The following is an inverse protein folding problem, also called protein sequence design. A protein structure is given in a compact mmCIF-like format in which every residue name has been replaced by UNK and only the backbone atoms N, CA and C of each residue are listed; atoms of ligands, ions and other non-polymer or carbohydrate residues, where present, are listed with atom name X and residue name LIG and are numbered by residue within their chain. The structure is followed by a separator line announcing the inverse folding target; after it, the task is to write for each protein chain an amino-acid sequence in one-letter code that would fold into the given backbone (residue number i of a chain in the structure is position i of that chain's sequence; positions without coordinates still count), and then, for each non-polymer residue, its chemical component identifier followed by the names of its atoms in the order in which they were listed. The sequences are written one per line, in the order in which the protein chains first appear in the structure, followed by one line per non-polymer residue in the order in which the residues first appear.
data_IF_285439338721
#
_entry.id   IF_285439338721
#
_cell.length_a   1.000
_cell.length_b   1.000
_cell.length_c   1.000
_cell.angle_alpha   90.00
_cell.angle_beta   90.00
_cell.angle_gamma   90.00
#
_symmetry.space_group_name_H-M   'P 1'
#
loop_
_entity.id
_entity.type
_entity.pdbx_description
1 polymer ?
#
# COMPACT_ATOMS: atom_id res chain seq x y z
N UNK A 1 -10.07 -26.26 1.41
CA UNK A 1 -9.18 -25.45 1.61
C UNK A 1 -7.83 -26.41 2.40
N UNK A 2 -7.83 -27.00 3.63
CA UNK A 2 -7.41 -27.64 4.48
C UNK A 2 -5.91 -28.11 3.52
N UNK A 3 -5.90 -28.79 2.82
CA UNK A 3 -4.28 -29.50 1.63
C UNK A 3 -3.48 -28.38 1.25
N UNK A 4 -3.82 -27.69 0.67
CA UNK A 4 -3.42 -26.05 0.32
C UNK A 4 -2.43 -25.58 1.38
N UNK A 5 -3.38 -25.08 2.53
CA UNK A 5 -2.58 -24.91 4.15
C UNK A 5 -1.46 -25.54 4.52
N UNK A 6 -1.60 -27.04 4.73
CA UNK A 6 -0.48 -27.93 4.93
C UNK A 6 0.65 -27.78 4.09
N UNK A 7 0.39 -27.81 2.62
CA UNK A 7 1.39 -27.53 2.08
C UNK A 7 2.32 -25.90 1.81
N UNK A 8 1.90 -25.02 2.18
CA UNK A 8 2.01 -24.14 2.56
C UNK A 8 2.65 -23.83 3.49
N UNK A 9 2.13 -24.25 4.78
CA UNK A 9 3.26 -24.66 6.02
C UNK A 9 4.41 -25.19 5.83
N UNK A 10 4.08 -26.47 5.29
CA UNK A 10 5.68 -27.33 4.44
C UNK A 10 6.56 -26.94 3.85
N UNK A 11 6.17 -25.91 3.49
CA UNK A 11 7.40 -25.08 2.59
C UNK A 11 7.80 -24.32 3.41
N UNK A 12 7.35 -23.78 4.53
CA UNK A 12 7.90 -22.86 5.58
C UNK A 12 8.71 -23.66 6.73
N UNK A 13 8.42 -24.75 6.76
CA UNK A 13 9.15 -25.54 7.57
C UNK A 13 10.26 -26.41 7.08
N UNK A 14 9.84 -26.32 5.58
CA UNK A 14 11.15 -27.45 5.10
C UNK A 14 12.50 -26.25 4.80
N UNK A 15 12.00 -25.01 5.12
CA UNK A 15 13.10 -24.27 4.76
C UNK A 15 13.44 -23.52 3.14
N UNK A 16 12.43 -23.88 2.38
CA UNK A 16 11.81 -24.10 0.96
C UNK A 16 12.03 -22.46 0.56
N UNK A 17 10.72 -21.59 1.51
CA UNK A 17 10.07 -20.25 1.42
C UNK A 17 11.85 -19.51 1.77
N UNK A 18 12.40 -19.76 3.33
CA UNK A 18 13.45 -18.74 3.24
C UNK A 18 15.09 -19.25 1.94
N UNK A 19 14.59 -20.69 1.41
CA UNK A 19 15.32 -20.35 0.65
C UNK A 19 14.99 -19.33 -0.80
N UNK A 20 13.83 -19.54 -0.88
CA UNK A 20 13.16 -18.60 -1.73
C UNK A 20 13.67 -17.07 -1.92
N UNK A 21 13.27 -16.60 0.02
CA UNK A 21 14.43 -15.41 0.16
C UNK A 21 15.43 -14.77 -0.11
N UNK A 22 16.24 -16.04 0.06
CA UNK A 22 18.04 -15.77 -0.25
C UNK A 22 18.19 -15.91 -1.50
N UNK A 23 17.02 -16.33 -2.49
CA UNK A 23 17.85 -16.12 -4.01
C UNK A 23 17.39 -14.73 -4.63
N UNK A 24 15.95 -14.20 -4.19
CA UNK A 24 15.61 -13.17 -3.84
C UNK A 24 16.82 -11.88 -3.58
N UNK A 25 17.31 -12.22 -2.30
CA UNK A 25 18.51 -11.24 -2.03
C UNK A 25 19.64 -11.58 -2.88
N UNK A 26 19.49 -11.92 -3.71
CA UNK A 26 20.97 -12.22 -4.75
C UNK A 26 21.16 -10.69 -5.49
N UNK A 27 22.99 -10.89 -5.26
CA UNK A 27 22.91 -9.18 -6.28
C UNK A 27 22.22 -9.00 -7.85
N UNK A 28 22.26 -7.69 -7.82
CA UNK A 28 21.61 -7.36 -9.13
C UNK A 28 21.77 -8.11 -10.74
N UNK A 29 23.52 -8.47 -10.49
CA UNK A 29 24.39 -9.01 -11.44
C UNK A 29 24.05 -10.79 -11.48
N UNK A 30 23.58 -11.30 -10.19
CA UNK A 30 23.42 -12.38 -10.58
C UNK A 30 21.65 -12.61 -10.90
N UNK A 31 21.20 -11.88 -10.65
CA UNK A 31 19.60 -11.63 -11.38
C UNK A 31 19.59 -11.24 -12.90
N UNK A 32 20.78 -10.45 -13.10
CA UNK A 32 21.08 -10.31 -14.46
C UNK A 32 19.93 -11.09 -15.29
N UNK A 33 19.24 -11.34 -16.49
CA UNK A 33 18.60 -12.37 -17.46
C UNK A 33 17.19 -13.09 -16.42
N UNK A 34 17.40 -12.94 -15.20
CA UNK A 34 16.44 -13.89 -14.42
C UNK A 34 15.00 -13.08 -14.21
N UNK A 35 14.95 -11.79 -14.15
CA UNK A 35 14.17 -11.01 -13.60
C UNK A 35 12.69 -11.28 -13.57
N UNK A 36 12.10 -12.00 -15.27
CA UNK A 36 10.51 -12.45 -14.91
C UNK A 36 10.59 -13.64 -13.92
N UNK A 37 11.84 -14.56 -13.54
CA UNK A 37 11.73 -15.60 -12.95
C UNK A 37 11.85 -15.13 -11.71
N UNK A 38 12.43 -14.06 -11.07
CA UNK A 38 12.61 -13.22 -9.66
C UNK A 38 11.06 -12.51 -9.67
N UNK A 39 10.41 -12.32 -10.36
CA UNK A 39 9.41 -11.62 -9.87
C UNK A 39 8.21 -12.82 -9.59
N UNK A 40 8.50 -13.84 -10.47
CA UNK A 40 7.23 -14.95 -10.25
C UNK A 40 7.89 -15.99 -9.13
N UNK A 41 9.12 -15.86 -9.03
CA UNK A 41 9.28 -16.00 -7.68
C UNK A 41 8.89 -15.79 -6.35
N UNK A 42 8.90 -14.02 -6.50
CA UNK A 42 8.73 -13.28 -5.69
C UNK A 42 6.90 -13.30 -4.94
N UNK A 43 6.08 -13.88 -6.40
CA UNK A 43 4.64 -13.84 -6.32
C UNK A 43 4.48 -15.43 -5.75
N UNK A 44 4.72 -16.08 -6.00
CA UNK A 44 4.96 -17.78 -5.20
C UNK A 44 5.07 -17.69 -3.88
N UNK A 45 6.47 -16.58 -3.24
CA UNK A 45 7.05 -16.65 -2.22
C UNK A 45 5.31 -15.92 -1.20
N UNK A 46 5.00 -14.62 -2.03
CA UNK A 46 4.16 -14.41 -1.31
C UNK A 46 2.66 -14.95 -0.78
N UNK A 47 2.32 -15.59 -2.36
CA UNK A 47 1.56 -16.50 -1.66
C UNK A 47 0.96 -17.41 -1.27
N UNK A 48 2.62 -18.12 -1.10
CA UNK A 48 3.12 -19.12 0.16
C UNK A 48 2.57 -18.85 1.40
N UNK A 49 3.06 -17.51 1.72
CA UNK A 49 3.20 -16.70 3.19
C UNK A 49 1.73 -16.75 3.52
N UNK A 50 0.51 -16.31 2.73
CA UNK A 50 -0.57 -15.94 2.68
C UNK A 50 -1.34 -17.15 2.67
N UNK A 51 -1.84 -17.32 4.76
CA UNK A 51 -2.80 -18.65 5.02
C UNK A 51 -2.11 -19.61 5.12
N UNK A 52 -0.70 -19.75 5.65
CA UNK A 52 -0.08 -20.11 6.15
C UNK A 52 -0.05 -20.31 7.65
N UNK A 53 -0.28 -21.76 8.12
CA UNK A 53 -0.30 -22.23 9.60
C UNK A 53 1.18 -22.90 10.05
N UNK A 54 2.35 -21.45 10.70
CA UNK A 54 2.95 -22.50 10.99
C UNK A 54 3.03 -23.08 12.26
N UNK A 55 2.28 -23.23 12.91
CA UNK A 55 1.72 -23.83 14.26
C UNK A 55 2.75 -23.19 15.66
N UNK A 56 3.60 -24.03 15.80
CA UNK A 56 4.65 -23.90 16.88
C UNK A 56 5.81 -23.11 16.37
N UNK A 57 5.98 -22.44 15.41
CA UNK A 57 6.79 -21.51 14.62
C UNK A 57 6.49 -19.99 14.49
N UNK A 58 4.84 -20.04 14.61
CA UNK A 58 4.18 -18.95 14.53
C UNK A 58 5.13 -17.49 14.95
N UNK A 59 5.73 -17.40 16.01
CA UNK A 59 6.19 -16.12 16.49
C UNK A 59 7.41 -15.74 15.60
N UNK A 60 8.37 -16.57 15.27
CA UNK A 60 9.53 -16.53 14.50
C UNK A 60 8.81 -16.15 12.82
N UNK A 61 7.64 -17.15 12.44
CA UNK A 61 7.36 -16.41 11.35
C UNK A 61 6.57 -15.05 11.08
N UNK A 62 5.34 -14.53 12.04
CA UNK A 62 5.11 -13.05 11.76
C UNK A 62 6.15 -12.38 12.14
N UNK A 63 7.20 -12.38 13.08
CA UNK A 63 7.73 -11.23 13.37
C UNK A 63 9.38 -11.15 12.86
N UNK A 64 9.56 -12.39 12.07
CA UNK A 64 11.18 -12.51 11.51
C UNK A 64 11.10 -12.77 10.04
N UNK A 65 9.93 -13.71 9.37
CA UNK A 65 9.84 -14.32 8.35
C UNK A 65 9.38 -13.40 7.49
N UNK A 66 8.45 -12.95 7.63
CA UNK A 66 7.23 -12.33 7.03
C UNK A 66 8.10 -11.43 6.55
N UNK A 67 8.69 -9.69 7.78
CA UNK A 67 9.21 -8.78 7.69
C UNK A 67 10.35 -8.95 6.76
N UNK A 68 11.27 -10.14 6.65
CA UNK A 68 12.30 -10.89 5.26
C UNK A 68 11.84 -10.84 4.45
N UNK A 69 10.32 -11.02 4.16
CA UNK A 69 9.84 -11.49 2.39
C UNK A 69 9.74 -10.53 1.90
N UNK A 70 8.97 -9.05 3.14
CA UNK A 70 8.61 -7.64 2.68
C UNK A 70 9.86 -7.18 1.99
N UNK A 71 11.00 -7.34 2.89
CA UNK A 71 12.31 -6.49 2.61
C UNK A 71 12.68 -6.70 1.46
N UNK A 72 12.73 -8.20 0.73
CA UNK A 72 13.61 -8.29 0.09
C UNK A 72 12.32 -7.94 -1.23
N UNK A 73 11.47 -8.28 -1.11
CA UNK A 73 10.18 -7.67 -2.15
C UNK A 73 10.32 -6.21 -2.40
N UNK A 74 10.45 -5.55 -1.47
CA UNK A 74 10.40 -4.03 -1.49
C UNK A 74 12.31 -3.82 -2.53
N UNK A 75 13.13 -4.62 -2.26
CA UNK A 75 14.91 -4.23 -2.37
C UNK A 75 13.98 -4.63 -3.80
N UNK A 76 14.03 -5.72 -4.42
CA UNK A 76 13.43 -6.39 -5.70
C UNK A 76 12.55 -5.08 -6.88
N UNK A 77 11.76 -4.87 -6.01
CA UNK A 77 11.17 -3.50 -6.74
C UNK A 77 11.58 -2.14 -7.00
N UNK A 78 12.53 -1.83 -5.78
CA UNK A 78 13.80 -0.97 -5.79
C UNK A 78 14.52 -1.23 -7.61
N UNK A 79 15.07 -2.28 -7.40
CA UNK A 79 15.84 -2.52 -8.41
C UNK A 79 15.53 -2.96 -9.57
N UNK A 80 14.34 -3.10 -9.77
CA UNK A 80 13.38 -2.99 -11.03
C UNK A 80 13.14 -2.15 -11.76
N UNK A 81 12.68 -0.87 -10.61
CA UNK A 81 12.24 0.53 -11.01
C UNK A 81 13.75 1.22 -11.39
N UNK A 82 14.92 0.99 -10.79
CA UNK A 82 16.49 1.95 -10.98
C UNK A 82 16.77 1.30 -12.41
N UNK A 83 16.39 0.15 -13.08
CA UNK A 83 16.84 -0.49 -14.40
C UNK A 83 15.92 -0.47 -15.43
N UNK A 84 14.86 0.77 -15.78
CA UNK A 84 13.60 0.77 -16.14
C UNK A 84 13.42 -0.73 -16.74
N UNK A 85 13.51 -1.78 -15.97
CA UNK A 85 13.05 -2.76 -16.54
C UNK A 85 11.45 -2.83 -16.54
N UNK A 86 10.87 -4.11 -17.56
CA UNK A 86 9.73 -3.73 -17.66
C UNK A 86 8.61 -3.78 -16.62
N UNK A 87 7.68 -2.45 -16.99
CA UNK A 87 6.57 -1.96 -15.90
C UNK A 87 5.65 -3.29 -15.76
N UNK A 88 5.44 -4.45 -16.31
CA UNK A 88 4.57 -5.82 -16.12
C UNK A 88 5.73 -6.25 -14.74
N UNK A 89 6.86 -6.42 -14.92
CA UNK A 89 7.57 -6.94 -13.74
C UNK A 89 7.42 -6.37 -12.48
N UNK A 90 7.71 -4.97 -12.16
CA UNK A 90 7.63 -4.36 -11.05
C UNK A 90 6.24 -4.45 -10.30
N UNK A 91 5.13 -3.89 -11.33
CA UNK A 91 3.65 -4.52 -11.35
C UNK A 91 3.35 -5.87 -10.27
N UNK A 92 4.04 -7.02 -10.63
CA UNK A 92 3.30 -8.22 -10.49
C UNK A 92 4.48 -8.63 -8.98
N UNK A 93 5.82 -7.60 -8.96
CA UNK A 93 6.38 -7.50 -7.53
C UNK A 93 5.42 -6.63 -6.07
N UNK A 94 5.03 -5.43 -6.83
CA UNK A 94 4.49 -4.82 -6.03
C UNK A 94 2.78 -5.29 -5.70
N UNK A 95 2.12 -6.22 -6.47
CA UNK A 95 1.10 -6.78 -6.04
C UNK A 95 1.54 -7.97 -5.20
N UNK A 96 2.64 -8.76 -5.00
CA UNK A 96 3.00 -9.58 -4.21
C UNK A 96 3.02 -9.19 -2.82
N UNK A 97 3.06 -8.02 -2.55
CA UNK A 97 3.51 -6.85 -1.42
C UNK A 97 2.15 -6.41 -1.06
N UNK A 98 1.20 -6.04 -1.78
CA UNK A 98 -0.29 -5.78 -1.73
C UNK A 98 -0.74 -6.60 -1.13
N UNK A 99 -0.83 -8.34 -1.65
CA UNK A 99 -1.86 -9.57 -1.18
C UNK A 99 -1.20 -9.82 0.41
N UNK A 100 0.47 -9.47 0.27
CA UNK A 100 0.78 -10.05 1.39
C UNK A 100 0.71 -8.98 2.47
N UNK A 101 0.52 -7.79 2.78
CA UNK A 101 -0.12 -6.59 3.41
C UNK A 101 -1.74 -6.81 3.64
N UNK A 102 -2.21 -7.49 2.61
CA UNK A 102 -3.98 -7.71 2.82
C UNK A 102 -4.15 -8.74 3.69
N UNK A 103 -3.43 -9.65 3.80
CA UNK A 103 -2.85 -10.98 4.76
C UNK A 103 -2.46 -10.58 5.85
N UNK A 104 -1.83 -9.90 6.01
CA UNK A 104 -0.73 -9.79 7.28
C UNK A 104 -0.48 -7.82 7.45
N UNK A 105 -1.58 -7.40 7.98
CA UNK A 105 -1.62 -5.70 8.35
C UNK A 105 -0.60 -5.63 9.29
N UNK A 106 0.22 -5.95 9.88
CA UNK A 106 0.70 -5.83 10.89
C UNK A 106 2.35 -5.22 10.08
N UNK A 107 2.31 -6.12 8.29
CA UNK A 107 4.08 -5.42 8.12
C UNK A 107 3.64 -4.53 7.40
N UNK A 108 2.50 -3.48 7.55
CA UNK A 108 2.66 -2.16 6.80
C UNK A 108 3.29 -1.03 6.77
N UNK A 109 3.35 -1.19 8.66
CA UNK A 109 4.36 -0.21 9.43
C UNK A 109 5.76 -0.30 8.84
N UNK A 110 6.05 -1.42 8.73
CA UNK A 110 7.69 -1.60 7.99
C UNK A 110 7.52 -1.60 6.52
N UNK A 111 6.66 -1.53 5.60
CA UNK A 111 6.61 -1.06 4.24
C UNK A 111 6.76 0.30 4.39
N UNK A 112 6.02 1.17 4.91
CA UNK A 112 5.63 2.90 4.74
C UNK A 112 7.57 3.19 4.86
N UNK A 113 7.87 2.57 6.54
CA UNK A 113 9.44 3.12 6.79
C UNK A 113 10.44 2.49 5.40
N UNK A 114 9.74 1.76 5.19
CA UNK A 114 11.64 1.11 3.98
C UNK A 114 12.28 2.32 2.87
N UNK A 115 13.25 2.45 2.89
CA UNK A 115 13.69 3.09 2.20
C UNK A 115 13.71 2.80 0.62
N UNK A 116 13.69 1.49 0.37
CA UNK A 116 13.04 1.14 -0.99
C UNK A 116 11.91 1.44 -1.44
N UNK A 117 10.74 1.53 -0.32
CA UNK A 117 9.13 1.44 -0.88
C UNK A 117 9.44 3.43 -0.98
N UNK A 118 10.09 4.26 -0.26
CA UNK A 118 10.42 5.70 -0.09
C UNK A 118 11.11 6.07 -1.76
N UNK A 119 11.87 4.98 -2.17
CA UNK A 119 12.97 5.26 -3.74
C UNK A 119 11.63 5.05 -4.48
N UNK A 120 10.68 3.99 -4.58
CA UNK A 120 9.71 3.25 -5.23
C UNK A 120 8.70 5.08 -5.70
N UNK A 121 8.44 5.28 -4.36
CA UNK A 121 7.07 6.29 -4.28
C UNK A 121 7.49 7.89 -5.16
N UNK A 122 9.41 7.92 -4.98
CA UNK A 122 9.85 9.14 -5.25
C UNK A 122 10.51 9.21 -6.69
N UNK A 123 10.23 8.17 -7.53
CA UNK A 123 10.82 7.96 -8.89
C UNK A 123 9.52 8.66 -9.86
N UNK A 124 9.77 9.50 -10.68
CA UNK A 124 8.92 10.11 -11.23
C UNK A 124 8.44 9.57 -12.92
N UNK A 125 9.01 8.63 -13.07
CA UNK A 125 8.75 8.09 -14.86
C UNK A 125 8.03 7.02 -15.00
N UNK A 126 7.53 6.17 -13.99
CA UNK A 126 6.47 5.22 -14.06
C UNK A 126 5.15 5.26 -12.92
N UNK A 127 5.51 5.53 -12.06
CA UNK A 127 4.38 5.58 -10.91
C UNK A 127 3.17 6.25 -10.68
N UNK A 128 3.35 7.12 -11.79
CA UNK A 128 1.87 7.89 -11.43
C UNK A 128 0.63 7.14 -12.36
N UNK A 129 0.86 5.99 -12.96
CA UNK A 129 0.14 5.23 -12.88
C UNK A 129 -0.21 3.69 -12.66
N UNK A 130 0.93 3.07 -12.31
CA UNK A 130 1.57 1.77 -11.76
C UNK A 130 1.31 1.26 -9.91
N UNK A 131 1.64 2.61 -8.77
CA UNK A 131 1.80 2.13 -7.84
C UNK A 131 0.37 2.45 -7.55
N UNK A 132 -0.64 2.44 -8.36
CA UNK A 132 -2.47 2.92 -7.95
C UNK A 132 -2.84 1.37 -7.04
N UNK A 133 -2.16 0.67 -7.15
CA UNK A 133 -2.95 -0.75 -6.46
C UNK A 133 -3.07 -1.03 -4.58
N UNK A 134 -1.18 -0.58 -4.46
CA UNK A 134 -1.04 -0.09 -3.04
C UNK A 134 -1.95 0.29 -2.25
N UNK A 135 -2.83 1.32 -2.51
CA UNK A 135 -4.67 2.00 -1.86
C UNK A 135 -5.26 1.03 -1.83
N UNK A 136 -5.51 0.45 -2.98
CA UNK A 136 -6.69 -0.30 -3.00
C UNK A 136 -6.25 -2.30 -2.64
N UNK A 137 -5.10 -2.02 -2.10
CA UNK A 137 -5.03 -3.78 -0.81
C UNK A 137 -5.24 -3.58 0.21
N UNK A 138 -5.05 -1.77 0.90
CA UNK A 138 -5.22 -1.65 2.05
C UNK A 138 -5.81 -2.31 3.10
N UNK A 139 -6.05 -3.77 3.88
CA UNK A 139 -6.65 -4.35 4.73
C UNK A 139 -8.00 -2.92 5.14
N UNK A 140 -9.14 -3.46 5.23
CA UNK A 140 -10.05 -2.40 5.76
C UNK A 140 -9.83 -1.33 7.62
N UNK A 141 -9.11 -2.24 7.96
CA UNK A 141 -8.52 -1.75 9.53
C UNK A 141 -6.93 -1.16 8.98
N UNK A 142 -6.68 -0.90 8.20
CA UNK A 142 -5.41 -0.25 7.93
C UNK A 142 -5.22 0.77 8.38
N UNK A 143 -5.95 1.72 8.71
CA UNK A 143 -5.84 3.27 9.03
C UNK A 143 -6.04 2.95 10.96
N UNK A 144 -6.65 2.35 10.69
CA UNK A 144 -6.51 1.74 12.54
C UNK A 144 -5.32 1.59 13.08
N UNK A 145 -4.31 0.74 12.16
CA UNK A 145 -3.05 0.03 13.07
C UNK A 145 -2.12 1.57 12.59
N UNK A 146 -1.75 2.33 12.23
CA UNK A 146 -1.39 3.45 12.01
C UNK A 146 -1.38 4.50 12.84
N UNK A 147 -0.25 4.80 13.80
CA UNK A 147 -0.50 6.02 14.52
C UNK A 147 -1.08 7.24 13.90
N UNK A 148 -1.41 8.56 14.98
CA UNK A 148 -2.40 9.09 14.28
C UNK A 148 -1.92 10.10 13.47
N UNK A 149 -0.46 10.78 13.76
CA UNK A 149 0.41 11.44 12.96
C UNK A 149 0.99 10.70 11.58
N UNK A 150 1.14 9.66 11.69
CA UNK A 150 1.09 8.67 9.88
C UNK A 150 -0.24 8.33 9.55
N UNK A 151 -1.34 8.51 9.83
CA UNK A 151 -2.50 8.30 9.34
C UNK A 151 -2.83 9.38 8.76
N UNK A 152 -2.77 10.62 9.49
CA UNK A 152 -2.59 11.88 8.91
C UNK A 152 -1.94 12.57 8.31
N UNK A 153 -1.05 11.87 7.72
CA UNK A 153 0.48 12.20 6.81
C UNK A 153 -1.15 11.64 5.23
N UNK A 154 -1.13 10.44 5.52
CA UNK A 154 -1.50 9.73 4.36
C UNK A 154 -2.69 10.51 3.40
N UNK A 155 -3.53 10.69 4.94
CA UNK A 155 -4.60 11.15 4.53
C UNK A 155 -4.81 12.88 3.65
N UNK A 156 -3.61 13.35 4.26
CA UNK A 156 -3.03 14.67 3.34
C UNK A 156 -2.92 14.43 2.42
N UNK A 157 -2.03 13.47 2.27
CA UNK A 157 -1.46 13.56 0.34
C UNK A 157 -2.39 12.82 -0.38
N UNK A 158 -3.69 11.85 0.22
CA UNK A 158 -4.90 11.54 -0.41
C UNK A 158 -5.23 12.82 -0.87
N UNK A 159 -5.35 13.86 -0.43
CA UNK A 159 -5.91 15.04 -0.47
C UNK A 159 -5.52 15.51 -1.49
N UNK A 160 -4.40 15.86 -1.33
CA UNK A 160 -3.07 16.16 -2.53
C UNK A 160 -3.38 15.68 -3.82
N UNK A 161 -3.23 13.99 -3.57
CA UNK A 161 -3.54 13.58 -4.93
C UNK A 161 -4.89 13.64 -5.51
N UNK A 162 -5.51 14.00 -4.82
CA UNK A 162 -7.33 14.59 -5.00
C UNK A 162 -7.11 15.66 -6.10
N UNK A 163 -6.46 16.43 -6.02
CA UNK A 163 -6.14 18.03 -6.13
C UNK A 163 -5.35 18.16 -7.27
N UNK A 164 -4.56 16.94 -7.30
CA UNK A 164 -3.63 17.19 -8.37
C UNK A 164 -3.72 15.99 -9.90
N UNK A 165 -4.66 15.14 -9.30
CA UNK A 165 -4.87 14.10 -10.23
C UNK A 165 -6.23 14.43 -10.82
N UNK A 166 -5.92 13.71 -12.24
CA UNK A 166 -7.62 13.81 -12.72
C UNK A 166 -7.88 12.29 -13.44
N UNK A 167 -7.51 11.58 -13.00
CA UNK A 167 -7.59 9.78 -13.11
C UNK A 167 -8.38 9.27 -12.18
N UNK A 168 -9.95 8.67 -12.70
CA UNK A 168 -10.97 8.19 -11.58
C UNK A 168 -9.64 6.95 -10.74
N UNK A 169 -9.28 6.37 -10.72
CA UNK A 169 -8.75 5.67 -10.37
C UNK A 169 -8.21 6.11 -9.32
N UNK A 170 -7.10 6.59 -9.06
CA UNK A 170 -6.74 7.84 -8.06
C UNK A 170 -7.40 8.02 -7.17
N UNK A 171 -8.43 8.99 -8.02
CA UNK A 171 -9.25 9.87 -6.65
C UNK A 171 -10.18 8.87 -6.18
N UNK A 172 -10.59 7.56 -6.81
CA UNK A 172 -11.35 7.11 -6.29
C UNK A 172 -10.63 5.90 -5.06
N UNK A 173 -9.42 5.85 -5.39
CA UNK A 173 -8.67 4.79 -4.32
C UNK A 173 -8.59 6.48 -3.18
N UNK A 174 -8.20 7.56 -3.35
CA UNK A 174 -7.85 8.48 -2.46
C UNK A 174 -9.51 8.73 -1.37
N UNK A 175 -10.72 8.61 -2.81
CA UNK A 175 -11.76 8.91 -1.75
C UNK A 175 -12.35 7.50 -0.46
N UNK A 176 -11.71 6.47 -1.49
CA UNK A 176 -12.10 5.40 -0.37
C UNK A 176 -11.05 5.24 0.94
N UNK A 177 -10.20 5.72 0.34
CA UNK A 177 -9.20 5.71 1.99
C UNK A 177 -9.51 6.73 3.04
N UNK A 178 -10.27 7.61 2.00
CA UNK A 178 -10.83 8.96 3.64
C UNK A 178 -11.60 8.23 4.30
N UNK A 179 -12.71 7.33 3.37
CA UNK A 179 -14.01 6.87 3.77
C UNK A 179 -14.01 6.20 5.01
N UNK A 180 -12.89 5.29 4.70
CA UNK A 180 -12.92 4.14 5.65
C UNK A 180 -12.30 5.09 7.14
N UNK A 181 -11.22 5.97 6.79
CA UNK A 181 -10.78 6.27 7.95
C UNK A 181 -11.38 7.02 8.92
N UNK A 182 -12.46 7.17 9.23
CA UNK A 182 -13.90 7.54 10.03
C UNK A 182 -12.78 8.67 11.08
N UNK A 183 -11.92 9.08 10.56
CA UNK A 183 -11.11 10.04 11.01
C UNK A 183 -11.33 11.40 10.90
N UNK A 184 -11.86 12.29 11.88
CA UNK A 184 -11.97 13.68 11.51
C UNK A 184 -10.70 14.23 11.18
N UNK A 185 -10.23 14.34 10.08
CA UNK A 185 -9.43 15.31 8.94
C UNK A 185 -9.97 16.73 8.75
N UNK A 186 -8.62 17.79 9.71
CA UNK A 186 -9.11 19.07 9.10
C UNK A 186 -8.77 19.33 7.45
N UNK A 187 -9.58 18.80 7.18
CA UNK A 187 -10.10 18.94 5.64
C UNK A 187 -10.67 20.76 5.18
N UNK A 188 -9.70 21.35 4.82
CA UNK A 188 -9.84 22.67 4.04
C UNK A 188 -11.06 22.96 3.48
N UNK A 189 -11.63 23.96 3.46
CA UNK A 189 -12.97 24.59 2.94
C UNK A 189 -13.09 24.64 1.55
N UNK A 190 -12.27 23.76 0.79
CA UNK A 190 -11.90 22.96 -0.80
C UNK A 190 -12.42 22.00 -1.13
N UNK A 191 -12.37 20.99 -0.38
CA UNK A 191 -12.62 18.98 -0.61
C UNK A 191 -13.86 19.24 -1.08
N UNK A 192 -15.08 19.65 0.01
CA UNK A 192 -16.50 19.42 -0.44
C UNK A 192 -16.53 20.11 -2.17
N UNK A 193 -16.19 20.74 -2.08
CA UNK A 193 -16.38 21.37 -3.82
C UNK A 193 -15.40 21.07 -4.62
N UNK A 194 -14.58 20.03 -4.39
CA UNK A 194 -13.12 19.43 -5.22
C UNK A 194 -14.22 17.98 -5.26
N UNK A 195 -15.01 17.77 -4.26
CA UNK A 195 -15.52 16.27 -4.20
C UNK A 195 -16.98 16.36 -5.31
N UNK A 196 -17.63 17.26 -4.86
CA UNK A 196 -18.68 17.82 -5.51
C UNK A 196 -18.65 18.22 -7.37
N UNK A 197 -17.37 18.63 -7.55
CA UNK A 197 -17.31 19.59 -8.63
C UNK A 197 -16.73 18.15 -9.67
N UNK A 198 -15.42 18.10 -9.11
CA UNK A 198 -14.01 17.10 -9.99
C UNK A 198 -14.37 15.56 -9.96
N UNK A 199 -14.90 15.27 -9.09
CA UNK A 199 -15.39 13.90 -8.97
C UNK A 199 -16.32 12.77 -8.30
N UNK A 200 -17.55 13.75 -8.59
CA UNK A 200 -18.63 13.34 -8.62
C UNK A 200 -18.98 12.96 -10.04
N UNK A 201 -20.15 11.49 -10.14
CA UNK A 201 -20.27 10.91 -11.13
C UNK A 201 -19.14 10.13 -11.79
N UNK A 202 -18.26 9.59 -11.40
CA UNK A 202 -17.08 8.81 -11.60
C UNK A 202 -17.02 7.55 -11.27
N UNK A 203 -18.32 7.04 -10.97
CA UNK A 203 -18.83 5.63 -10.02
C UNK A 203 -18.30 5.19 -8.72
N UNK A 204 -18.48 6.17 -7.83
CA UNK A 204 -17.73 6.00 -6.85
C UNK A 204 -18.58 6.92 -5.67
N UNK A 205 -19.99 6.72 -5.93
CA UNK A 205 -20.95 8.32 -5.55
C UNK A 205 -21.29 7.93 -3.80
N UNK A 206 -21.11 6.48 -3.66
CA UNK A 206 -21.96 5.99 -2.39
C UNK A 206 -20.19 6.59 -1.33
N UNK A 207 -19.34 6.59 -1.81
CA UNK A 207 -18.37 7.49 -1.31
C UNK A 207 -17.67 8.12 -0.88
N UNK A 208 -18.32 9.59 -1.97
CA UNK A 208 -18.02 10.66 -1.79
C UNK A 208 -19.79 11.48 -0.91
N UNK A 209 -20.79 10.85 -1.20
CA UNK A 209 -21.71 11.08 -0.34
C UNK A 209 -21.09 11.02 0.97
N UNK A 210 -21.06 9.76 1.23
CA UNK A 210 -20.20 9.49 3.00
C UNK A 210 -19.21 10.53 3.86
N UNK A 211 -18.12 10.98 2.27
CA UNK A 211 -17.11 12.06 2.87
C UNK A 211 -17.71 13.75 3.02
N UNK A 212 -18.96 13.97 2.52
CA UNK A 212 -19.72 14.83 2.11
C UNK A 212 -20.42 14.99 3.81
N UNK A 213 -21.16 13.77 4.41
CA UNK A 213 -21.82 13.94 5.44
C UNK A 213 -21.01 13.67 6.43
N UNK A 214 -20.02 13.75 6.36
CA UNK A 214 -18.93 13.34 7.91
C UNK A 214 -18.57 14.48 8.44
N UNK A 215 -18.80 14.50 9.86
CA UNK A 215 -18.95 15.50 10.79
C UNK A 215 -17.14 16.04 10.94
N UNK A 216 -17.58 17.45 10.55
CA UNK A 216 -16.24 17.95 10.71
C UNK A 216 -15.49 18.53 11.85
N UNK A 217 -14.40 18.44 12.26
CA UNK A 217 -14.23 18.77 13.90
C UNK A 217 -14.52 20.46 13.60
N UNK A 218 -15.01 21.08 14.57
CA UNK A 218 -15.94 22.61 14.47
C UNK A 218 -15.02 22.99 14.24
N UNK A 219 -14.93 23.97 12.83
CA UNK A 219 -14.15 25.24 12.90
C UNK A 219 -14.52 26.36 13.72
N UNK A 220 -13.45 26.57 14.68
CA UNK A 220 -13.21 27.45 15.27
C UNK A 220 -13.51 28.77 14.49
N UNK A 221 -14.64 29.68 14.09
CA UNK A 221 -15.16 30.84 13.42
C UNK A 221 -13.78 31.75 12.62
N UNK A 222 -13.59 31.98 11.66
CA UNK A 222 -12.76 33.16 11.70
C UNK A 222 -13.28 34.60 12.30
N UNK A 223 -12.68 34.65 13.04
CA UNK A 223 -13.16 35.88 13.67
C UNK A 223 -12.89 37.00 12.62
N UNK A 224 -14.12 37.92 12.47
CA UNK A 224 -14.52 38.55 11.54
C UNK A 224 -13.58 39.84 12.14
N UNK A 225 -12.65 40.08 10.93
CA UNK A 225 -12.34 41.31 10.54
C UNK A 225 -13.48 42.29 10.22
N UNK A 226 -13.54 43.37 11.43
CA UNK A 226 -14.34 44.29 11.46
C UNK A 226 -13.74 45.18 11.15
N UNK A 227 -13.50 45.71 10.03
CA UNK A 227 -13.04 47.14 9.93
C UNK A 227 -14.34 48.53 9.70
N UNK A 228 -14.64 48.84 10.93
CA UNK A 228 -15.20 50.59 10.84
C UNK A 228 -13.71 51.59 11.46
N UNK A 229 -13.30 52.51 11.07
CA UNK A 229 -13.21 53.59 10.65
C UNK A 229 -13.05 54.50 12.00
#
# INVERSE_FOLDING_TARGET
SGALTRVKTRFYHSGVLSHCVRVLSLSPSRLRGIWASAATLAHLTSSCCVGAEPGSRSEAFHRLFLPSVVDVLLSLAGQLMSRSEAPPLLRTVMDAVGWLLSAHPHLTAQVLSSAHYEQIQMSDDVTRSETHHTTSCLPEDFLSQLNDESALLLLNDAVAQLALSSDAAVGGASIRLMSDSQRSFDVSAGLDSLLEKDWRGRGFEQEVDQLIAMPRPFRLSRRRRRSHS
#
